data_IF_984868522902
#
_entry.id   IF_984868522902
#
_cell.length_a   1.000
_cell.length_b   1.000
_cell.length_c   1.000
_cell.angle_alpha   90.00
_cell.angle_beta   90.00
_cell.angle_gamma   90.00
#
_symmetry.space_group_name_H-M   'P 1'
#
loop_
_entity.id
_entity.type
_entity.pdbx_description
1 polymer ?
#
# COMPACT_ATOMS: atom_id res chain seq x y z
N UNK A 1 29.11 -12.31 21.78
CA UNK A 1 28.95 -11.29 20.40
C UNK A 1 27.66 -10.39 20.64
N UNK A 2 28.10 -9.41 20.14
CA UNK A 2 27.30 -7.84 20.97
C UNK A 2 25.53 -8.27 20.15
N UNK A 3 24.39 -8.40 20.75
CA UNK A 3 22.93 -8.08 20.59
C UNK A 3 23.14 -6.76 19.86
N UNK A 4 23.35 -6.51 18.52
CA UNK A 4 22.44 -5.38 17.52
C UNK A 4 21.41 -4.68 18.12
N UNK A 5 20.73 -3.99 18.98
CA UNK A 5 19.75 -3.77 19.19
C UNK A 5 19.11 -2.70 18.14
N UNK A 6 18.50 -2.86 17.23
CA UNK A 6 17.98 -1.80 15.83
C UNK A 6 16.39 -1.77 16.10
N UNK A 7 16.58 -0.41 16.40
CA UNK A 7 15.15 0.42 16.84
C UNK A 7 14.07 0.28 15.88
N UNK A 8 13.28 -0.69 15.66
CA UNK A 8 11.74 -0.92 15.15
C UNK A 8 10.44 0.74 15.40
N UNK A 9 10.73 1.52 14.39
CA UNK A 9 9.39 2.27 14.40
C UNK A 9 7.96 1.98 13.68
N UNK A 10 7.03 1.77 14.33
CA UNK A 10 5.72 1.29 14.08
C UNK A 10 4.95 2.31 14.22
N UNK A 11 4.29 2.78 12.90
CA UNK A 11 3.09 3.85 13.23
C UNK A 11 1.66 2.82 12.86
N UNK A 12 0.87 3.37 14.04
CA UNK A 12 -0.50 2.49 14.05
C UNK A 12 -1.47 3.56 13.87
N UNK A 13 -2.61 3.68 12.47
CA UNK A 13 -3.62 4.30 11.92
C UNK A 13 -4.69 3.84 11.94
N UNK A 14 -5.89 4.10 12.02
CA UNK A 14 -7.17 3.70 11.83
C UNK A 14 -8.19 4.45 10.85
N UNK A 15 -9.35 3.48 10.18
CA UNK A 15 -9.81 4.64 9.92
C UNK A 15 -9.76 4.27 8.08
N UNK A 16 -8.82 3.61 7.43
CA UNK A 16 -8.60 3.68 5.98
C UNK A 16 -9.77 2.38 6.12
N UNK A 17 -10.38 2.32 4.58
CA UNK A 17 -11.15 1.12 4.23
C UNK A 17 -10.73 0.46 2.58
N UNK A 18 -10.99 -0.71 3.14
CA UNK A 18 -10.15 -2.00 2.78
C UNK A 18 -11.05 -2.12 1.51
N UNK A 19 -10.26 -2.34 0.33
CA UNK A 19 -11.65 -2.83 -0.62
C UNK A 19 -11.12 -3.56 -1.99
N UNK A 20 -11.59 -5.52 -1.84
CA UNK A 20 -12.81 -5.34 -0.89
C UNK A 20 -12.36 -6.12 0.28
N UNK A 21 -10.97 -6.59 0.25
CA UNK A 21 -10.81 -7.15 2.12
C UNK A 21 -8.95 -6.76 2.16
N UNK A 22 -8.46 -7.31 2.95
CA UNK A 22 -7.32 -7.55 3.55
C UNK A 22 -6.13 -9.03 2.49
N UNK A 23 -5.52 -8.76 2.39
CA UNK A 23 -4.86 -10.24 2.19
C UNK A 23 -4.12 -11.00 2.62
N UNK A 24 -3.72 -12.52 2.75
CA UNK A 24 -2.92 -12.64 3.76
C UNK A 24 -1.28 -12.57 2.80
N UNK A 25 -0.55 -11.89 3.04
CA UNK A 25 0.87 -11.78 2.43
C UNK A 25 1.48 -12.60 3.39
N UNK A 26 2.30 -13.68 2.51
CA UNK A 26 3.37 -14.42 2.66
C UNK A 26 4.97 -14.02 2.57
N UNK A 27 5.55 -13.04 3.44
CA UNK A 27 6.37 -12.97 3.73
C UNK A 27 7.88 -14.37 3.74
N UNK A 28 8.25 -14.04 2.41
CA UNK A 28 10.15 -14.73 2.71
C UNK A 28 10.81 -14.17 3.77
N UNK A 29 11.33 -15.63 4.95
CA UNK A 29 12.59 -14.83 6.06
C UNK A 29 13.83 -14.80 5.27
N UNK A 30 14.58 -13.82 5.03
CA UNK A 30 16.09 -13.77 4.32
C UNK A 30 17.02 -14.70 4.72
N UNK A 31 17.25 -15.21 6.03
CA UNK A 31 17.79 -16.37 6.62
C UNK A 31 17.97 -17.41 6.65
N UNK A 32 16.48 -17.79 6.29
CA UNK A 32 15.88 -19.39 6.65
C UNK A 32 14.72 -19.58 5.38
N UNK A 33 13.94 -20.64 5.35
CA UNK A 33 12.94 -21.00 4.74
C UNK A 33 11.64 -20.78 5.27
N UNK A 34 11.11 -20.29 6.22
CA UNK A 34 10.44 -19.75 7.03
C UNK A 34 9.55 -18.61 7.05
N UNK A 35 8.13 -19.04 6.77
CA UNK A 35 7.23 -17.95 6.17
C UNK A 35 6.78 -16.97 7.10
N UNK A 36 6.07 -15.77 7.20
CA UNK A 36 5.26 -14.95 7.92
C UNK A 36 4.09 -15.05 7.21
N UNK A 37 3.36 -15.10 7.83
CA UNK A 37 1.48 -14.71 7.16
C UNK A 37 1.70 -13.03 8.00
N UNK A 38 1.43 -12.25 6.66
CA UNK A 38 0.80 -10.91 7.42
C UNK A 38 -0.39 -10.37 6.78
N UNK A 39 -1.75 -9.95 6.95
CA UNK A 39 -2.33 -9.23 6.51
C UNK A 39 -2.11 -8.00 5.90
N UNK A 40 -2.31 -7.98 4.71
CA UNK A 40 -1.48 -6.94 4.08
C UNK A 40 -3.48 -6.03 3.09
N UNK A 41 -2.79 -4.80 2.84
CA UNK A 41 -3.93 -4.73 1.40
C UNK A 41 -3.55 -4.98 0.19
N UNK A 42 -4.20 -5.13 -0.41
CA UNK A 42 -4.70 -5.52 -1.99
C UNK A 42 -4.07 -4.56 -2.63
N UNK A 43 -3.18 -5.10 -3.49
CA UNK A 43 -2.90 -3.96 -4.69
C UNK A 43 -3.81 -2.85 -5.33
N UNK A 44 -4.60 -2.78 -5.34
CA UNK A 44 -5.68 -1.92 -5.57
C UNK A 44 -6.06 -0.84 -4.70
N UNK A 45 -6.27 -1.01 -3.28
CA UNK A 45 -6.80 -0.64 -2.57
C UNK A 45 -5.34 0.30 -2.07
N UNK A 46 -3.96 -0.21 -2.06
CA UNK A 46 -2.60 0.37 -2.27
C UNK A 46 -2.26 1.39 -3.25
N UNK A 47 -3.01 0.91 -4.42
CA UNK A 47 -2.48 1.88 -5.49
C UNK A 47 -3.86 3.00 -5.19
N UNK A 48 -4.74 2.81 -5.00
CA UNK A 48 -5.81 3.66 -4.71
C UNK A 48 -5.60 4.86 -3.78
N UNK A 49 -4.99 4.48 -2.51
CA UNK A 49 -4.63 5.58 -2.12
C UNK A 49 -3.36 6.81 -1.91
N UNK A 50 -2.54 5.56 -2.78
CA UNK A 50 -1.27 6.91 -3.49
C UNK A 50 -1.83 7.73 -4.32
N UNK A 51 -2.86 7.28 -5.46
CA UNK A 51 -3.32 8.15 -6.52
C UNK A 51 -4.55 9.43 -6.33
N UNK A 52 -5.23 8.75 -4.93
CA UNK A 52 -5.71 9.69 -4.32
C UNK A 52 -5.30 10.57 -3.65
N UNK A 53 -4.12 10.36 -2.93
CA UNK A 53 -2.78 11.49 -2.25
C UNK A 53 -2.50 11.80 -3.31
N UNK A 54 -2.09 11.47 -4.34
CA UNK A 54 -1.20 12.21 -5.61
C UNK A 54 -1.89 13.40 -5.94
N UNK A 55 -3.50 12.90 -6.39
CA UNK A 55 -4.84 13.81 -6.68
C UNK A 55 -5.09 14.71 -5.53
N UNK A 56 -5.18 14.96 -4.61
CA UNK A 56 -5.65 15.34 -3.33
C UNK A 56 -4.69 16.57 -3.23
N UNK A 57 -3.36 16.39 -2.73
CA UNK A 57 -2.44 17.54 -2.60
C UNK A 57 -1.94 18.23 -4.13
N UNK A 58 -2.16 17.96 -4.52
CA UNK A 58 -1.86 18.60 -6.27
C UNK A 58 -0.94 19.70 -6.20
N UNK A 59 -0.33 20.82 -6.66
CA UNK A 59 0.85 21.98 -6.90
C UNK A 59 1.01 21.62 -5.49
N UNK A 60 1.42 21.13 -4.03
CA UNK A 60 1.95 21.05 -3.14
C UNK A 60 2.42 19.86 -2.39
N UNK A 61 2.31 18.96 -3.50
CA UNK A 61 2.40 17.72 -3.28
C UNK A 61 4.22 17.65 -2.92
N UNK A 62 4.46 17.14 -1.80
CA UNK A 62 5.71 17.06 -1.81
C UNK A 62 6.12 15.22 -1.27
N UNK A 63 5.57 14.32 -1.22
CA UNK A 63 5.41 13.04 -1.48
C UNK A 63 5.56 12.46 -2.50
N UNK A 64 6.71 12.48 -2.92
CA UNK A 64 7.60 12.26 -4.46
C UNK A 64 7.77 10.92 -4.37
N UNK A 65 7.61 9.80 -3.29
CA UNK A 65 7.94 8.65 -3.36
C UNK A 65 6.60 8.00 -3.47
N UNK A 66 5.21 8.84 -3.52
CA UNK A 66 3.89 8.25 -4.11
C UNK A 66 3.76 7.98 -5.43
N UNK A 67 4.44 8.80 -6.17
CA UNK A 67 5.04 8.47 -7.85
C UNK A 67 5.75 7.45 -8.16
N UNK A 68 6.69 7.47 -7.66
CA UNK A 68 7.87 6.30 -7.57
C UNK A 68 6.80 5.24 -7.41
N UNK A 69 6.08 4.76 -6.36
CA UNK A 69 5.62 3.31 -5.96
C UNK A 69 4.49 3.24 -6.47
N UNK A 70 3.82 4.41 -7.50
CA UNK A 70 2.99 3.96 -8.39
C UNK A 70 3.18 3.50 -9.67
N UNK A 71 4.72 3.72 -9.93
CA UNK A 71 4.99 3.92 -11.06
C UNK A 71 6.00 2.56 -11.25
N UNK A 72 6.35 2.10 -10.00
CA UNK A 72 6.93 0.61 -10.32
C UNK A 72 5.91 -0.16 -9.41
N UNK A 73 5.00 -0.14 -9.26
CA UNK A 73 3.97 -1.06 -8.79
C UNK A 73 3.21 -1.62 -10.58
N UNK A 74 2.85 -0.59 -10.94
CA UNK A 74 2.24 -0.73 -11.96
C UNK A 74 3.33 -1.24 -12.80
N UNK A 75 4.84 -0.89 -13.36
CA UNK A 75 5.63 -1.78 -13.65
C UNK A 75 5.77 -3.49 -13.75
N UNK A 76 5.94 -3.52 -12.58
CA UNK A 76 6.13 -4.63 -12.03
C UNK A 76 4.83 -6.09 -11.66
N UNK A 77 3.84 -5.32 -11.71
CA UNK A 77 2.43 -5.72 -11.11
C UNK A 77 1.31 -5.95 -12.43
N UNK A 78 1.51 -5.32 -13.51
CA UNK A 78 0.55 -4.92 -14.36
C UNK A 78 -0.21 -5.85 -14.77
N UNK A 79 -0.14 -6.88 -15.16
CA UNK A 79 -0.95 -8.17 -15.36
C UNK A 79 -2.17 -8.70 -14.06
N UNK A 80 -1.17 -8.40 -12.94
CA UNK A 80 -2.43 -8.69 -11.86
C UNK A 80 -3.11 -7.32 -11.13
N UNK A 81 -3.14 -6.41 -11.69
CA UNK A 81 -4.25 -5.08 -11.52
C UNK A 81 -5.16 -5.11 -12.21
N UNK A 82 -6.71 -5.29 -10.72
CA UNK A 82 -7.30 -5.64 -11.60
C UNK A 82 -7.85 -3.76 -11.63
N UNK A 83 -8.23 -3.51 -13.18
CA UNK A 83 -8.75 -2.24 -13.15
C UNK A 83 -10.00 -1.61 -12.79
N UNK A 84 -10.89 -2.48 -12.57
CA UNK A 84 -12.34 -2.29 -12.30
C UNK A 84 -12.42 -2.26 -10.45
N UNK A 85 -11.65 -3.31 -9.92
CA UNK A 85 -11.77 -3.28 -8.61
C UNK A 85 -10.59 -1.91 -8.11
N UNK A 86 -9.87 -1.52 -8.71
CA UNK A 86 -8.64 -0.10 -8.95
C UNK A 86 -9.46 0.97 -8.82
N UNK A 87 -10.52 1.10 -9.68
CA UNK A 87 -11.29 2.06 -9.93
C UNK A 87 -13.03 2.17 -8.78
N UNK A 88 -13.18 1.04 -8.59
CA UNK A 88 -14.16 1.06 -6.96
C UNK A 88 -13.05 1.38 -5.93
N UNK A 89 -11.90 0.85 -5.74
CA UNK A 89 -10.90 1.16 -4.58
C UNK A 89 -10.94 2.59 -4.47
N UNK A 90 -10.41 2.82 -5.57
CA UNK A 90 -10.02 5.04 -5.50
C UNK A 90 -11.33 5.72 -5.25
N UNK A 91 -12.37 5.02 -5.84
CA UNK A 91 -13.89 5.36 -5.29
C UNK A 91 -14.10 5.66 -3.66
N UNK A 92 -13.86 4.46 -3.16
CA UNK A 92 -14.33 3.93 -1.80
C UNK A 92 -13.20 4.75 -0.62
N UNK A 93 -12.04 4.92 -1.24
CA UNK A 93 -10.82 5.75 -0.52
C UNK A 93 -10.75 7.32 -0.83
N UNK A 94 -11.32 7.41 -1.82
CA UNK A 94 -11.76 9.23 -2.13
C UNK A 94 -12.88 9.64 -0.76
N UNK A 95 -13.77 8.53 -1.06
CA UNK A 95 -15.54 9.21 -0.13
C UNK A 95 -15.06 8.75 1.09
N UNK A 96 -13.98 8.09 1.14
CA UNK A 96 -13.65 7.77 2.98
C UNK A 96 -12.61 9.09 3.61
N UNK A 97 -11.91 10.21 2.50
CA UNK A 97 -11.12 10.94 2.83
C UNK A 97 -12.05 12.20 2.58
N UNK A 98 -12.82 12.25 1.99
CA UNK A 98 -14.21 13.20 1.71
C UNK A 98 -13.48 14.09 0.48
N UNK A 99 -12.36 13.66 -0.27
CA UNK A 99 -11.95 14.22 -1.55
C UNK A 99 -12.61 13.74 -2.66
#
# INVERSE_FOLDING_TARGET
MGKAKIPLKIDLTTGDKLTPFEINYRYQLLFNDKKIEILSYNLETLLAEKLETIVSRSKINTRMRDFYDVYILTLEFKEKINIALLADALTETAKSRGT
#
